data_IF_055647915459
#
_entry.id   IF_055647915459
#
_cell.length_a   1.000
_cell.length_b   1.000
_cell.length_c   1.000
_cell.angle_alpha   90.00
_cell.angle_beta   90.00
_cell.angle_gamma   90.00
#
_symmetry.space_group_name_H-M   'P 1'
#
loop_
_entity.id
_entity.type
_entity.pdbx_description
1 polymer ?
#
# COMPACT_ATOMS: atom_id res chain seq x y z
N UNK A 1 -2.01 -3.60 -12.57
CA UNK A 1 -1.70 -5.09 -11.29
C UNK A 1 -0.59 -5.18 -10.77
N UNK A 2 -1.14 -5.67 -9.04
CA UNK A 2 -0.55 -5.95 -7.90
C UNK A 2 0.17 -7.62 -8.23
N UNK A 3 1.37 -7.64 -8.01
CA UNK A 3 2.12 -8.91 -7.82
C UNK A 3 2.16 -9.12 -6.15
N UNK A 4 2.51 -10.13 -5.08
CA UNK A 4 2.94 -10.38 -4.66
C UNK A 4 2.80 -11.80 -3.73
N UNK A 5 4.02 -12.07 -3.03
CA UNK A 5 3.84 -13.61 -2.24
C UNK A 5 4.18 -14.73 -3.92
N UNK A 6 4.31 -14.78 -4.72
CA UNK A 6 4.44 -15.69 -5.82
C UNK A 6 5.82 -16.81 -5.02
N UNK A 7 5.61 -18.14 -5.74
CA UNK A 7 6.11 -19.33 -5.20
C UNK A 7 6.96 -19.53 -6.80
N UNK A 8 6.79 -18.94 -7.52
CA UNK A 8 7.49 -19.25 -9.16
C UNK A 8 7.47 -18.00 -9.99
N UNK A 9 8.31 -17.37 -11.19
CA UNK A 9 8.77 -16.74 -11.56
C UNK A 9 7.27 -16.31 -12.79
N UNK A 10 6.64 -15.39 -12.80
CA UNK A 10 5.43 -15.05 -14.07
C UNK A 10 6.44 -15.45 -15.26
N UNK A 11 5.72 -16.27 -16.27
CA UNK A 11 6.15 -16.98 -16.95
C UNK A 11 5.97 -16.01 -18.02
N UNK A 12 6.83 -16.02 -18.81
CA UNK A 12 7.06 -15.18 -20.15
C UNK A 12 5.92 -14.52 -21.31
N UNK A 13 4.48 -15.83 -21.31
CA UNK A 13 4.02 -15.92 -21.99
C UNK A 13 2.36 -15.59 -21.61
N UNK A 14 2.31 -15.59 -20.17
CA UNK A 14 1.46 -14.39 -19.53
C UNK A 14 1.75 -13.26 -19.24
N UNK A 15 3.45 -12.49 -19.62
CA UNK A 15 3.38 -11.57 -19.33
C UNK A 15 3.54 -10.53 -20.70
N UNK A 16 3.39 -11.56 -21.63
CA UNK A 16 3.17 -11.06 -23.42
C UNK A 16 1.83 -10.67 -23.15
N UNK A 17 0.91 -11.70 -22.69
CA UNK A 17 -0.40 -11.64 -22.97
C UNK A 17 -0.99 -10.50 -22.45
N UNK A 18 -0.44 -10.03 -21.05
CA UNK A 18 -0.74 -8.72 -20.19
C UNK A 18 -0.47 -7.49 -20.94
N UNK A 19 0.82 -7.81 -21.63
CA UNK A 19 0.89 -6.70 -22.30
C UNK A 19 0.24 -6.52 -23.68
N UNK A 20 -0.51 -7.58 -24.33
CA UNK A 20 -1.00 -7.29 -25.64
C UNK A 20 -2.84 -6.66 -25.32
N UNK A 21 -2.94 -7.44 -23.42
CA UNK A 21 -4.33 -6.83 -23.75
C UNK A 21 -4.52 -5.05 -22.86
N UNK A 22 -3.09 -4.60 -23.65
CA UNK A 22 -2.76 -3.20 -23.05
C UNK A 22 -2.63 -2.98 -21.38
N UNK A 23 -2.07 -3.74 -20.37
CA UNK A 23 -1.81 -3.72 -19.42
C UNK A 23 -0.88 -2.71 -18.67
N UNK A 24 -1.30 -1.65 -18.37
CA UNK A 24 -0.37 -0.28 -18.41
C UNK A 24 0.71 -0.61 -17.59
N UNK A 25 0.82 -1.31 -16.23
CA UNK A 25 1.35 -1.54 -15.30
C UNK A 25 1.37 -2.62 -14.26
N UNK A 26 2.57 -3.04 -14.06
CA UNK A 26 2.25 -4.23 -12.91
C UNK A 26 3.36 -3.43 -11.52
N UNK A 27 2.93 -3.72 -10.62
CA UNK A 27 3.22 -3.33 -9.10
C UNK A 27 3.35 -4.66 -8.41
N UNK A 28 5.14 -4.92 -8.44
CA UNK A 28 5.46 -6.40 -7.18
C UNK A 28 5.61 -5.64 -5.96
N UNK A 29 5.36 -6.26 -5.17
CA UNK A 29 5.56 -6.28 -3.54
C UNK A 29 7.47 -6.70 -3.59
N UNK A 30 8.73 -6.32 -3.22
CA UNK A 30 9.88 -6.72 -2.84
C UNK A 30 10.16 -5.86 -1.42
N UNK A 31 10.50 -6.51 -0.62
CA UNK A 31 10.30 -6.18 0.80
C UNK A 31 11.49 -6.05 1.12
N UNK A 32 12.89 -7.36 0.00
CA UNK A 32 14.44 -6.87 0.17
C UNK A 32 14.86 -7.54 -0.78
N UNK A 33 15.95 -7.24 -1.48
CA UNK A 33 17.28 -7.59 -2.03
C UNK A 33 18.12 -8.43 -1.30
N UNK A 34 18.37 -8.71 -0.29
CA UNK A 34 18.66 -9.71 0.79
C UNK A 34 17.61 -11.04 0.69
N UNK A 35 18.47 -12.48 0.50
CA UNK A 35 17.06 -13.39 0.47
C UNK A 35 17.12 -13.47 2.02
N UNK A 36 17.28 -13.77 3.06
CA UNK A 36 17.46 -14.18 4.46
C UNK A 36 16.50 -12.91 5.00
N UNK A 37 16.71 -11.77 4.19
CA UNK A 37 15.61 -10.93 5.43
C UNK A 37 14.22 -10.82 4.53
N UNK A 38 14.08 -11.20 2.99
CA UNK A 38 13.21 -11.36 2.02
C UNK A 38 12.26 -12.34 2.69
N UNK A 39 13.04 -13.48 2.84
CA UNK A 39 12.55 -14.81 3.80
C UNK A 39 11.67 -14.24 4.75
N UNK A 40 12.59 -13.91 5.57
CA UNK A 40 11.83 -13.17 7.11
C UNK A 40 10.95 -13.02 7.12
N UNK A 41 10.76 -11.78 6.00
CA UNK A 41 9.34 -10.47 5.83
C UNK A 41 8.66 -11.38 5.35
N UNK A 42 8.56 -12.48 4.38
CA UNK A 42 7.65 -12.85 4.16
C UNK A 42 7.31 -14.15 4.72
N UNK A 43 7.89 -14.66 5.57
CA UNK A 43 7.48 -15.97 6.23
C UNK A 43 7.70 -17.09 5.31
N UNK A 44 8.48 -17.23 4.02
CA UNK A 44 8.96 -18.07 3.46
C UNK A 44 10.43 -18.64 2.65
N UNK A 45 11.08 -19.36 1.75
CA UNK A 45 12.09 -19.31 2.09
C UNK A 45 12.48 -19.83 0.53
N UNK A 46 13.03 -18.94 -0.08
CA UNK A 46 13.70 -19.49 -1.53
C UNK A 46 12.92 -18.53 -2.46
N UNK A 47 12.05 -17.81 -2.42
CA UNK A 47 11.02 -17.45 -3.45
C UNK A 47 11.36 -16.06 -3.71
N UNK A 48 11.96 -15.22 -3.03
CA UNK A 48 12.85 -13.74 -3.77
C UNK A 48 13.46 -14.18 -5.06
N UNK A 49 13.86 -14.78 -5.46
CA UNK A 49 13.94 -14.71 -6.84
C UNK A 49 13.65 -15.31 -8.32
N UNK A 50 12.23 -15.33 -7.61
CA UNK A 50 11.35 -15.16 -8.51
C UNK A 50 10.67 -14.36 -8.62
N UNK A 51 10.56 -13.33 -7.39
CA UNK A 51 10.35 -11.79 -7.87
C UNK A 51 11.18 -11.30 -8.28
N UNK A 52 12.41 -11.28 -7.98
CA UNK A 52 13.58 -10.51 -9.05
C UNK A 52 13.38 -10.70 -10.40
N UNK A 53 13.04 -12.12 -11.03
CA UNK A 53 13.05 -12.60 -11.91
C UNK A 53 11.95 -12.17 -12.79
N UNK A 54 10.89 -11.70 -12.21
CA UNK A 54 9.70 -11.31 -12.32
C UNK A 54 9.47 -10.16 -13.07
N UNK A 55 10.55 -9.09 -12.33
CA UNK A 55 10.26 -8.19 -12.50
C UNK A 55 11.06 -7.52 -13.32
N UNK A 56 12.44 -8.62 -13.73
CA UNK A 56 13.37 -8.12 -15.13
C UNK A 56 12.63 -8.84 -16.17
N UNK A 57 11.68 -10.00 -15.88
CA UNK A 57 11.45 -10.39 -17.39
C UNK A 57 10.14 -9.51 -17.91
N UNK A 58 9.66 -8.62 -16.93
CA UNK A 58 7.91 -7.66 -17.31
C UNK A 58 8.99 -6.65 -17.65
N UNK A 59 10.29 -6.04 -17.12
CA UNK A 59 10.96 -4.58 -17.92
C UNK A 59 11.59 -4.99 -19.09
N UNK A 60 11.68 -6.40 -19.62
CA UNK A 60 11.88 -7.05 -21.18
C UNK A 60 11.08 -6.64 -22.02
N UNK A 61 10.44 -7.09 -21.92
CA UNK A 61 8.76 -6.89 -22.53
C UNK A 61 8.14 -5.49 -23.03
N UNK A 62 8.66 -4.51 -21.82
CA UNK A 62 8.29 -3.21 -21.94
C UNK A 62 6.81 -2.53 -21.52
N UNK A 63 6.32 -3.54 -19.93
CA UNK A 63 5.63 -3.31 -19.14
C UNK A 63 6.16 -2.49 -18.11
N UNK A 64 5.41 -1.24 -17.58
CA UNK A 64 5.70 -0.12 -16.64
C UNK A 64 5.68 -1.04 -15.20
N UNK A 65 6.68 -1.24 -14.89
CA UNK A 65 6.63 -1.99 -13.49
C UNK A 65 7.16 -0.64 -12.64
N UNK A 66 6.53 -0.95 -11.25
CA UNK A 66 6.61 -0.30 -9.90
C UNK A 66 6.90 -1.19 -8.82
N UNK A 67 8.04 -0.93 -7.98
CA UNK A 67 8.26 -1.78 -6.76
C UNK A 67 7.75 -0.98 -5.57
N UNK A 68 6.73 -1.77 -4.81
CA UNK A 68 6.51 -1.74 -3.70
C UNK A 68 7.29 -1.94 -2.22
N UNK A 69 7.53 -1.13 -1.67
CA UNK A 69 8.85 -0.84 -0.65
C UNK A 69 7.80 -0.66 0.94
N UNK A 70 7.83 -1.30 1.96
CA UNK A 70 6.83 -1.57 2.93
C UNK A 70 8.11 -0.94 3.94
N UNK A 71 8.67 0.03 4.82
CA UNK A 71 9.86 0.42 5.76
C UNK A 71 9.24 -0.74 6.70
N UNK A 72 10.20 -1.19 7.21
CA UNK A 72 10.00 -1.93 8.86
C UNK A 72 11.36 -2.50 9.42
N UNK A 73 10.97 -2.43 10.73
CA UNK A 73 12.73 -3.16 11.44
C UNK A 73 13.01 -4.14 10.93
N UNK A 74 12.77 -5.15 10.01
CA UNK A 74 13.50 -6.11 9.85
C UNK A 74 14.27 -5.58 8.03
N UNK A 75 13.03 -4.45 7.57
CA UNK A 75 14.20 -4.19 6.30
C UNK A 75 14.62 -3.22 5.99
N UNK A 76 14.65 -1.95 7.42
CA UNK A 76 14.84 -0.76 6.48
C UNK A 76 16.76 -0.25 6.31
N UNK A 77 17.41 -1.50 6.70
CA UNK A 77 18.60 -1.17 5.73
C UNK A 77 18.61 -1.81 4.00
N UNK A 78 17.32 -2.33 3.83
CA UNK A 78 17.32 -2.56 2.26
C UNK A 78 16.89 -1.29 1.46
N UNK A 79 16.51 -0.10 2.01
CA UNK A 79 16.30 0.82 1.03
C UNK A 79 17.37 1.37 0.11
N UNK A 80 18.88 1.55 0.04
CA UNK A 80 19.42 1.71 -1.00
C UNK A 80 20.03 0.38 -1.22
N UNK A 81 19.38 -0.93 -1.55
CA UNK A 81 19.41 -2.12 -2.21
C UNK A 81 18.64 -2.13 -2.88
N UNK A 82 17.15 -1.54 -2.38
CA UNK A 82 15.85 -1.69 -3.56
C UNK A 82 16.28 -0.69 -4.39
N UNK A 83 16.83 0.73 -4.17
CA UNK A 83 16.79 1.73 -5.19
C UNK A 83 17.96 1.36 -6.32
N UNK A 84 18.80 1.00 -5.69
CA UNK A 84 20.23 0.18 -6.89
C UNK A 84 19.68 -0.88 -8.02
N UNK A 85 18.86 -1.83 -7.50
CA UNK A 85 18.30 -2.60 -7.68
C UNK A 85 17.34 -2.04 -8.78
N UNK A 86 16.12 -0.72 -8.57
CA UNK A 86 15.18 -0.42 -9.50
C UNK A 86 15.93 -0.14 -10.33
N UNK A 87 17.07 0.59 -10.14
CA UNK A 87 18.14 1.17 -11.30
C UNK A 87 18.58 -0.03 -12.27
N UNK A 88 19.22 -0.28 -11.61
CA UNK A 88 20.02 -1.41 -12.70
C UNK A 88 19.45 -2.29 -14.00
N UNK A 89 17.79 -2.63 -13.27
CA UNK A 89 16.46 -3.51 -13.46
C UNK A 89 15.90 -2.28 -14.77
N UNK A 90 16.26 -1.14 -14.47
CA UNK A 90 14.88 -0.45 -15.42
C UNK A 90 13.79 0.22 -14.84
N UNK A 91 13.48 -0.70 -13.64
CA UNK A 91 12.22 -0.34 -13.09
C UNK A 91 11.54 1.46 -12.77
N UNK A 92 10.64 1.46 -13.68
CA UNK A 92 10.05 2.83 -13.77
C UNK A 92 9.58 3.69 -12.93
N UNK A 93 9.69 3.00 -11.50
CA UNK A 93 9.07 3.40 -10.05
C UNK A 93 9.29 2.50 -8.76
N UNK A 94 10.02 3.19 -8.40
CA UNK A 94 9.66 2.55 -6.69
C UNK A 94 8.58 3.46 -5.80
N UNK A 95 8.44 2.89 -5.14
CA UNK A 95 6.89 3.42 -4.00
C UNK A 95 7.64 3.21 -2.34
N UNK A 96 7.94 3.89 -1.56
CA UNK A 96 8.24 3.87 0.41
C UNK A 96 6.84 4.08 0.45
N UNK A 97 5.95 2.89 1.49
CA UNK A 97 4.85 2.71 1.30
C UNK A 97 4.57 2.72 3.21
N UNK A 98 3.80 3.52 3.66
CA UNK A 98 3.26 2.95 4.77
C UNK A 98 2.72 1.60 5.74
N UNK A 99 3.63 1.23 6.67
CA UNK A 99 2.72 0.11 7.16
C UNK A 99 1.89 -0.31 6.96
N UNK A 100 0.63 -0.81 6.67
CA UNK A 100 -0.86 -1.04 7.28
C UNK A 100 -0.53 -2.12 8.45
N UNK A 101 -0.98 -2.08 9.42
CA UNK A 101 -1.10 -3.28 10.42
C UNK A 101 -2.22 -4.44 10.40
N UNK A 102 -2.15 -4.99 8.90
CA UNK A 102 -3.59 -5.64 8.88
C UNK A 102 -2.75 -7.43 8.82
N UNK A 103 -3.61 -8.48 9.03
CA UNK A 103 -3.34 -9.89 9.03
C UNK A 103 -2.28 -10.27 10.23
N UNK A 104 -1.16 -10.87 9.47
CA UNK A 104 0.17 -11.39 9.95
C UNK A 104 0.98 -9.89 10.65
N UNK A 105 0.60 -8.74 9.95
CA UNK A 105 1.60 -7.45 10.37
C UNK A 105 0.58 -6.93 11.72
N UNK A 106 -0.52 -6.91 12.39
CA UNK A 106 -0.91 -6.68 13.04
C UNK A 106 -0.76 -7.98 14.31
N UNK A 107 -0.69 -9.14 14.03
CA UNK A 107 -0.16 -9.87 15.03
C UNK A 107 1.30 -9.45 15.55
N UNK A 108 2.34 -9.17 14.64
CA UNK A 108 3.37 -8.70 14.83
C UNK A 108 3.88 -7.47 14.88
N UNK A 109 3.18 -6.71 15.26
CA UNK A 109 3.50 -5.26 15.21
C UNK A 109 4.63 -4.70 15.83
N UNK A 110 4.65 -5.19 16.61
CA UNK A 110 6.04 -4.48 17.40
C UNK A 110 7.50 -5.04 17.10
N UNK A 111 7.17 -6.27 16.02
CA UNK A 111 8.37 -6.60 15.55
C UNK A 111 8.73 -5.68 13.82
N UNK A 112 7.51 -5.26 13.74
CA UNK A 112 7.67 -4.66 12.44
C UNK A 112 7.37 -2.92 12.34
N UNK A 113 6.70 -2.51 13.59
CA UNK A 113 6.99 -0.89 13.87
C UNK A 113 8.09 0.07 13.86
N UNK A 114 8.52 0.80 12.81
CA UNK A 114 9.64 1.52 13.26
C UNK A 114 9.45 2.87 14.37
N UNK A 115 10.15 2.61 15.24
CA UNK A 115 10.21 3.54 16.71
C UNK A 115 10.34 5.11 16.23
N UNK A 116 10.58 6.15 16.89
CA UNK A 116 10.84 7.18 16.85
C UNK A 116 12.54 8.10 15.86
N UNK A 117 13.12 7.32 16.87
CA UNK A 117 14.50 7.20 16.13
C UNK A 117 14.87 6.96 14.95
N UNK A 118 14.12 5.41 14.55
CA UNK A 118 14.29 4.63 13.38
C UNK A 118 13.27 5.18 12.19
N UNK A 119 12.06 6.15 12.77
CA UNK A 119 11.30 6.38 11.68
C UNK A 119 11.87 7.93 11.13
N UNK A 120 12.47 8.84 12.34
CA UNK A 120 13.51 9.89 11.63
C UNK A 120 14.60 9.82 10.31
N UNK A 121 15.57 8.40 10.87
CA UNK A 121 16.61 8.30 9.81
C UNK A 121 16.02 7.56 8.87
N UNK A 122 14.69 6.90 8.46
CA UNK A 122 13.81 6.74 6.93
C UNK A 122 13.68 7.68 6.57
N UNK A 123 13.01 9.29 7.17
CA UNK A 123 12.98 10.50 6.89
C UNK A 123 14.25 11.17 6.17
N UNK A 124 14.96 11.15 6.61
CA UNK A 124 16.44 11.61 6.40
C UNK A 124 17.23 11.17 4.90
N UNK A 125 17.12 9.36 5.38
CA UNK A 125 17.38 8.53 4.45
C UNK A 125 16.25 9.13 3.24
N UNK A 126 15.30 9.01 3.14
CA UNK A 126 14.38 9.34 1.71
C UNK A 126 14.61 11.03 1.37
N UNK A 127 15.20 11.67 2.10
CA UNK A 127 15.43 12.56 1.51
C UNK A 127 16.82 12.63 0.94
N UNK A 128 17.73 12.18 1.43
CA UNK A 128 18.95 12.08 0.43
C UNK A 128 18.59 11.51 -1.12
N UNK A 129 17.61 10.65 -0.82
CA UNK A 129 17.15 9.59 -2.40
C UNK A 129 16.57 10.70 -3.16
N UNK A 130 17.82 11.70 -4.16
CA UNK A 130 17.07 12.40 -4.90
C UNK A 130 17.05 11.45 -6.37
N UNK A 131 15.48 11.00 -6.82
CA UNK A 131 15.59 10.32 -7.74
C UNK A 131 14.38 11.01 -8.75
N UNK A 132 13.59 11.15 -9.44
CA UNK A 132 12.64 11.60 -9.69
C UNK A 132 11.35 9.94 -10.14
N UNK A 133 11.86 9.06 -10.06
CA UNK A 133 11.15 7.95 -10.20
C UNK A 133 11.09 7.14 -8.48
N UNK A 134 11.19 7.78 -7.55
CA UNK A 134 11.12 7.30 -5.96
C UNK A 134 10.04 8.86 -6.29
N UNK A 135 8.79 7.88 -5.50
CA UNK A 135 7.38 8.31 -4.99
C UNK A 135 7.40 7.70 -3.02
N UNK A 136 7.51 8.86 -2.17
CA UNK A 136 6.96 8.45 -1.19
C UNK A 136 5.76 8.78 -0.88
N UNK A 137 4.53 7.48 0.15
CA UNK A 137 3.66 7.02 0.36
C UNK A 137 3.04 7.76 1.59
N UNK A 138 1.64 8.33 1.84
CA UNK A 138 1.42 8.50 3.13
C UNK A 138 1.56 6.90 4.26
N UNK A 139 1.80 7.23 5.54
CA UNK A 139 2.22 8.52 6.34
C UNK A 139 3.96 8.67 6.07
N UNK A 140 4.71 8.48 5.37
CA UNK A 140 6.06 8.58 5.19
C UNK A 140 6.29 10.18 4.39
N UNK A 141 5.35 10.86 4.01
CA UNK A 141 5.45 12.11 3.55
C UNK A 141 5.62 13.05 4.68
N UNK A 142 6.45 14.47 4.09
CA UNK A 142 6.53 15.32 5.00
C UNK A 142 5.45 15.88 5.82
N UNK A 143 5.83 16.41 6.87
CA UNK A 143 4.40 17.18 7.27
C UNK A 143 3.86 18.82 6.60
N UNK A 144 4.84 19.56 5.46
CA UNK A 144 4.67 20.11 4.99
C UNK A 144 3.80 19.88 3.24
N UNK A 145 3.85 18.70 3.01
CA UNK A 145 3.08 18.12 2.04
C UNK A 145 1.31 18.32 2.15
N UNK A 146 0.87 19.26 0.90
CA UNK A 146 -0.41 18.98 0.71
C UNK A 146 -1.32 17.58 0.88
N UNK A 147 -1.18 17.00 1.45
CA UNK A 147 -1.62 15.55 1.59
C UNK A 147 -2.87 15.80 2.29
N UNK A 148 -3.91 15.12 1.46
CA UNK A 148 -5.58 15.06 1.03
C UNK A 148 -5.65 13.93 1.35
N UNK A 149 -6.61 13.27 2.63
CA UNK A 149 -6.83 12.01 2.34
C UNK A 149 -8.28 11.84 1.15
N UNK A 150 -8.18 11.37 0.34
CA UNK A 150 -9.28 11.68 -1.26
C UNK A 150 -10.32 10.31 -0.73
N UNK A 151 -9.92 9.35 0.07
CA UNK A 151 -10.84 8.00 0.68
C UNK A 151 -12.50 8.67 0.30
N UNK A 152 -13.04 7.97 -0.33
CA UNK A 152 -14.39 8.08 -0.80
C UNK A 152 -14.90 9.44 -1.56
N UNK A 153 -13.77 10.31 -2.39
CA UNK A 153 -14.12 11.45 -3.01
C UNK A 153 -12.98 11.00 -4.11
N UNK A 154 -12.26 11.05 -4.50
CA UNK A 154 -11.64 10.78 -6.05
C UNK A 154 -11.12 9.40 -6.14
N UNK A 155 -11.37 8.79 -5.06
CA UNK A 155 -10.64 6.75 -5.14
C UNK A 155 -11.95 6.22 -4.23
N UNK A 156 -12.12 5.15 -4.60
CA UNK A 156 -12.98 3.89 -4.17
C UNK A 156 -12.27 3.00 -4.53
N UNK A 157 -12.39 1.97 -3.45
CA UNK A 157 -11.80 0.58 -3.37
C UNK A 157 -12.92 -0.70 -3.41
N UNK A 158 -13.18 -1.49 -4.44
CA UNK A 158 -13.72 -2.80 -4.47
C UNK A 158 -13.41 -3.62 -4.43
N UNK A 159 -14.06 -4.16 -3.02
CA UNK A 159 -13.49 -5.96 -2.54
C UNK A 159 -13.95 -6.74 -3.41
N UNK A 160 -13.44 -7.60 -3.57
CA UNK A 160 -13.51 -9.15 -3.96
C UNK A 160 -14.93 -9.59 -3.65
N UNK A 161 -15.93 -9.38 -2.86
CA UNK A 161 -17.04 -9.36 -2.85
C UNK A 161 -18.09 -8.56 -3.15
N UNK A 162 -17.57 -7.79 -3.82
CA UNK A 162 -18.12 -6.14 -4.94
C UNK A 162 -18.47 -5.13 -3.73
N UNK A 163 -18.06 -5.52 -2.76
CA UNK A 163 -18.36 -3.96 -1.84
C UNK A 163 -17.53 -2.91 -1.94
N UNK A 164 -17.87 -1.95 -2.14
CA UNK A 164 -17.67 -0.80 -2.39
C UNK A 164 -17.06 -0.08 -0.88
N UNK A 165 -16.00 0.82 -0.88
CA UNK A 165 -15.17 1.42 0.39
C UNK A 165 -14.62 2.33 -0.45
N UNK A 166 -14.15 3.61 0.37
CA UNK A 166 -13.49 4.65 0.00
C UNK A 166 -11.59 4.61 -0.09
N UNK A 167 -11.34 3.72 0.73
CA UNK A 167 -10.05 2.98 0.49
C UNK A 167 -10.09 2.20 0.64
N UNK A 168 -8.56 1.13 0.25
CA UNK A 168 -8.10 -0.38 1.11
C UNK A 168 -8.34 -0.43 2.40
N UNK A 169 -8.07 1.03 3.44
CA UNK A 169 -7.83 0.62 4.59
C UNK A 169 -9.40 1.05 5.43
N UNK A 170 -10.58 0.92 5.10
CA UNK A 170 -11.71 0.93 5.54
C UNK A 170 -12.45 -0.12 5.57
N UNK A 171 -12.08 -1.09 4.48
CA UNK A 171 -12.44 -2.45 4.39
C UNK A 171 -12.17 -3.26 5.74
N UNK A 172 -11.46 -3.08 7.06
CA UNK A 172 -10.85 -3.34 8.11
C UNK A 172 -12.08 -2.74 9.62
N UNK A 173 -12.48 -1.68 9.01
CA UNK A 173 -13.05 -0.64 10.06
C UNK A 173 -14.62 -0.66 9.64
N UNK A 174 -15.30 -1.04 10.81
CA UNK A 174 -16.57 -0.40 11.76
C UNK A 174 -17.27 0.70 11.49
N UNK A 175 -18.47 1.26 10.53
CA UNK A 175 -18.77 2.67 10.74
C UNK A 175 -19.71 2.62 11.04
N UNK A 176 -20.17 3.04 12.51
CA UNK A 176 -21.64 3.15 13.23
C UNK A 176 -22.19 4.49 12.72
N UNK A 177 -23.90 4.46 12.54
CA UNK A 177 -24.31 5.86 12.44
C UNK A 177 -24.16 6.52 13.85
N UNK A 178 -24.87 7.30 14.30
CA UNK A 178 -25.20 8.73 15.50
C UNK A 178 -26.12 7.67 16.52
N UNK A 179 -26.84 6.49 15.88
CA UNK A 179 -27.40 5.46 17.05
C UNK A 179 -26.51 4.00 17.36
N UNK A 180 -25.07 4.38 16.82
CA UNK A 180 -24.32 3.06 17.27
C UNK A 180 -25.13 1.99 16.44
N UNK A 181 -25.36 1.91 15.29
CA UNK A 181 -25.80 1.07 14.36
C UNK A 181 -25.31 0.75 12.93
N UNK A 182 -24.45 -0.27 12.93
CA UNK A 182 -23.33 -0.51 11.79
C UNK A 182 -23.85 -0.25 10.50
N UNK A 183 -23.26 0.88 10.10
CA UNK A 183 -23.68 1.41 8.45
C UNK A 183 -22.48 0.25 7.78
N UNK A 184 -23.58 -1.00 6.56
CA UNK A 184 -23.05 -1.86 5.88
C UNK A 184 -22.40 -0.81 4.38
N UNK A 185 -21.36 -1.57 3.77
CA UNK A 185 -21.36 -1.15 2.38
C UNK A 185 -22.00 -1.42 1.84
N UNK A 186 -22.19 -0.95 0.74
CA UNK A 186 -22.73 -1.32 -0.67
C UNK A 186 -22.05 -2.30 -1.53
N UNK A 187 -22.85 -2.62 -2.48
CA UNK A 187 -22.20 -3.61 -3.41
C UNK A 187 -22.52 -3.37 -4.64
N UNK A 188 -21.67 -3.76 -6.25
CA UNK A 188 -21.68 -3.11 -7.05
C UNK A 188 -22.63 -4.18 -7.75
N UNK A 189 -22.91 -5.43 -7.24
CA UNK A 189 -23.51 -6.19 -7.43
C UNK A 189 -25.67 -5.90 -7.11
N UNK A 190 -25.48 -5.06 -6.68
CA UNK A 190 -26.90 -4.64 -6.40
C UNK A 190 -26.97 -3.11 -6.53
N UNK A 191 -26.59 -2.23 -6.81
CA UNK A 191 -26.26 -0.72 -7.34
C UNK A 191 -25.31 -0.46 -8.14
N UNK A 192 -25.55 0.28 -9.35
CA UNK A 192 -24.19 0.87 -10.04
C UNK A 192 -23.10 1.30 -9.11
N UNK A 193 -21.91 1.61 -9.91
CA UNK A 193 -20.98 2.14 -9.14
C UNK A 193 -21.51 3.65 -8.93
N UNK A 194 -21.78 4.35 -10.15
CA UNK A 194 -22.38 5.78 -10.23
C UNK A 194 -22.96 5.97 -8.82
N UNK A 195 -24.48 5.10 -8.78
CA UNK A 195 -25.26 5.16 -7.34
C UNK A 195 -24.65 4.90 -6.08
N UNK A 196 -23.58 4.20 -6.01
CA UNK A 196 -22.45 4.12 -4.86
C UNK A 196 -22.06 5.42 -4.77
N UNK A 197 -21.59 5.93 -5.50
CA UNK A 197 -20.65 7.19 -5.30
C UNK A 197 -21.14 7.99 -4.75
N UNK A 198 -22.53 8.91 -5.00
CA UNK A 198 -23.25 9.46 -4.84
C UNK A 198 -24.35 9.42 -3.80
N UNK A 199 -24.62 7.84 -3.78
CA UNK A 199 -25.97 7.95 -2.71
C UNK A 199 -25.68 7.13 -1.39
N UNK A 200 -24.48 6.40 -1.78
CA UNK A 200 -23.85 5.49 -0.56
C UNK A 200 -24.19 6.11 0.53
N UNK A 201 -25.04 6.07 1.48
CA UNK A 201 -25.10 6.08 3.22
C UNK A 201 -23.36 5.30 3.54
N UNK A 202 -23.00 4.63 3.49
CA UNK A 202 -21.43 3.90 3.79
C UNK A 202 -20.42 4.80 3.43
N UNK A 203 -20.56 5.25 2.16
CA UNK A 203 -19.32 6.54 1.84
C UNK A 203 -19.43 7.99 2.30
N UNK A 204 -20.82 8.43 2.30
CA UNK A 204 -21.06 9.44 3.53
C UNK A 204 -20.34 9.70 4.65
N UNK A 205 -20.72 8.40 5.58
CA UNK A 205 -20.32 8.14 6.78
C UNK A 205 -18.52 8.03 6.54
N UNK A 206 -17.71 7.06 5.47
CA UNK A 206 -16.41 7.57 5.71
C UNK A 206 -16.05 8.63 4.94
N UNK A 207 -16.94 9.30 4.56
CA UNK A 207 -15.92 11.02 3.75
C UNK A 207 -16.16 12.07 5.42
N UNK A 208 -17.71 11.85 6.08
CA UNK A 208 -17.44 12.28 7.69
C UNK A 208 -16.60 12.16 8.24
N UNK A 209 -16.12 10.69 8.44
CA UNK A 209 -15.11 10.09 9.43
C UNK A 209 -13.77 10.84 8.77
N UNK A 210 -13.82 10.86 7.72
CA UNK A 210 -11.79 11.11 7.17
C UNK A 210 -12.08 12.80 7.80
N UNK A 211 -13.08 13.90 7.48
CA UNK A 211 -12.97 15.59 7.69
C UNK A 211 -12.64 15.46 8.92
N UNK A 212 -13.59 14.16 9.90
CA UNK A 212 -13.98 14.33 11.25
C UNK A 212 -11.72 15.11 11.75
N UNK A 213 -11.35 12.93 11.43
CA UNK A 213 -10.11 13.08 11.71
C UNK A 213 -9.04 13.98 11.35
N UNK A 214 -9.26 14.79 9.75
CA UNK A 214 -8.54 15.60 9.85
C UNK A 214 -8.59 16.63 10.19
N UNK A 215 -9.93 17.37 10.59
CA UNK A 215 -10.14 18.45 11.11
C UNK A 215 -9.34 18.68 12.97
N UNK A 216 -9.68 17.19 13.36
CA UNK A 216 -8.84 17.09 14.80
C UNK A 216 -6.83 17.02 14.76
N UNK A 217 -6.51 16.68 13.72
CA UNK A 217 -4.94 16.45 14.04
C UNK A 217 -4.13 17.02 12.19
N UNK A 218 -4.79 17.78 11.90
CA UNK A 218 -4.32 18.08 10.68
C UNK A 218 -4.14 17.20 9.57
N UNK A 219 -3.50 17.26 7.87
CA UNK A 219 -2.89 16.36 7.18
C UNK A 219 -1.62 15.98 7.88
N UNK A 220 -1.23 15.85 8.58
CA UNK A 220 0.16 15.25 9.31
C UNK A 220 0.12 13.87 8.54
N UNK A 221 1.72 13.40 9.36
CA UNK A 221 2.51 11.94 9.48
C UNK A 221 1.44 10.90 9.38
N UNK A 222 -0.19 10.92 9.59
CA UNK A 222 -0.07 9.51 9.57
C UNK A 222 -1.58 9.53 8.86
N UNK A 223 -1.84 8.19 7.93
CA UNK A 223 -3.14 7.90 7.67
C UNK A 223 -4.38 8.26 8.52
N UNK A 224 -5.37 9.02 8.31
CA UNK A 224 -6.64 9.00 9.36
C UNK A 224 -7.20 7.99 9.66
N UNK A 225 -7.10 7.32 9.20
CA UNK A 225 -7.90 6.16 9.22
C UNK A 225 -7.07 5.00 10.04
N UNK A 226 -6.23 5.18 9.76
CA UNK A 226 -4.68 3.94 10.24
C UNK A 226 -4.18 4.37 11.60
N UNK A 227 -4.65 5.63 11.96
CA UNK A 227 -4.52 6.32 13.38
C UNK A 227 -5.52 5.69 14.02
N UNK A 228 -7.09 5.27 13.70
CA UNK A 228 -7.98 4.57 14.62
C UNK A 228 -7.51 3.27 15.01
N UNK A 229 -7.24 2.64 13.66
CA UNK A 229 -6.86 0.97 14.09
C UNK A 229 -5.35 0.57 14.90
N UNK A 230 -4.90 1.96 15.42
CA UNK A 230 -3.88 1.92 16.52
C UNK A 230 -4.35 1.29 17.69
N UNK A 231 -5.43 2.63 18.05
CA UNK A 231 -6.17 2.31 19.00
C UNK A 231 -7.01 0.98 19.46
N UNK A 232 -7.71 0.49 18.38
CA UNK A 232 -8.32 -0.92 18.32
C UNK A 232 -7.20 -1.95 18.83
N UNK A 233 -6.11 -1.51 18.86
CA UNK A 233 -5.35 -2.95 19.13
C UNK A 233 -4.42 -2.77 20.23
N UNK A 234 -5.04 -1.62 21.00
CA UNK A 234 -4.47 -1.43 22.50
C UNK A 234 -5.30 -1.77 23.54
N UNK A 235 -6.28 -2.45 23.11
CA UNK A 235 -7.40 -3.03 24.24
C UNK A 235 -6.90 -4.57 24.31
#
# INVERSE_FOLDING_TARGET
MNIAGRVDSIQQEILQQLYSVAVDKIIFNLPAINEAIYDKFMGTSGYQKFALESINKAQNIGIYTEIHFVPTKINLDEIDNIVKFAERTGANKVSFLGLVPHGRAATNIEELVLDADENEKLKLKLETINNNKIRIGIPLQREDSDCCCYAGKNKLCIRYDGKVFGCETFKYIQLADENNRIVKPDSIYNKSLEDIYYHSEYLKYERKFVEHQMALSGCGEKCPVQRKMRRVVEI
#
